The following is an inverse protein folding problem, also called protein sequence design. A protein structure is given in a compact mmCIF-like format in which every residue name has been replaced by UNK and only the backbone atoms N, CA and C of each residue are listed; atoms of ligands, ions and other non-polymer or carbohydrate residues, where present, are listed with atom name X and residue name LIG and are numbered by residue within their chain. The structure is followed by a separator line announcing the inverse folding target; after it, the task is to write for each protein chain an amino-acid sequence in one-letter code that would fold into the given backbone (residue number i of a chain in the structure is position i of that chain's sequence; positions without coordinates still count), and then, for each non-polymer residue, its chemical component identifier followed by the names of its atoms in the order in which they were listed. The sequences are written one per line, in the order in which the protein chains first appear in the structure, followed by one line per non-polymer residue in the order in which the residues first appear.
data_IF_951123781699
#
_entry.id   IF_951123781699
#
_cell.length_a   1.000
_cell.length_b   1.000
_cell.length_c   1.000
_cell.angle_alpha   90.00
_cell.angle_beta   90.00
_cell.angle_gamma   90.00
#
_symmetry.space_group_name_H-M   'P 1'
#
loop_
_entity.id
_entity.type
_entity.pdbx_description
1 polymer ?
#
# COMPACT_ATOMS: atom_id res chain seq x y z
N UNK A 1 -31.14 -11.37 -33.71
CA UNK A 1 -29.93 -12.23 -32.58
C UNK A 1 -29.06 -12.04 -33.74
N UNK A 2 -28.41 -11.05 -33.44
CA UNK A 2 -26.98 -10.82 -33.93
C UNK A 2 -25.64 -10.94 -32.94
N UNK A 3 -25.20 -12.20 -34.22
CA UNK A 3 -23.75 -12.69 -32.87
C UNK A 3 -22.46 -11.69 -32.59
N UNK A 4 -22.18 -11.64 -32.09
CA UNK A 4 -21.16 -11.09 -30.95
C UNK A 4 -20.35 -11.51 -30.61
N UNK A 5 -19.88 -12.12 -31.36
CA UNK A 5 -18.25 -13.24 -31.03
C UNK A 5 -16.96 -12.34 -31.37
N UNK A 6 -17.06 -11.40 -31.33
CA UNK A 6 -15.10 -10.61 -30.92
C UNK A 6 -14.97 -10.19 -29.19
N UNK A 7 -14.85 -11.47 -28.51
CA UNK A 7 -14.16 -10.97 -26.77
C UNK A 7 -13.17 -10.55 -27.15
N UNK A 8 -12.66 -9.50 -27.31
CA UNK A 8 -11.81 -8.90 -26.85
C UNK A 8 -10.74 -9.60 -25.62
N UNK A 9 -9.81 -10.24 -26.40
CA UNK A 9 -9.00 -10.66 -25.13
C UNK A 9 -7.85 -9.75 -24.72
N UNK A 10 -8.02 -9.19 -23.59
CA UNK A 10 -7.04 -8.48 -22.63
C UNK A 10 -5.67 -9.21 -21.86
N UNK A 11 -5.28 -9.90 -22.27
CA UNK A 11 -4.13 -10.63 -21.92
C UNK A 11 -2.97 -10.57 -22.35
N UNK A 12 -2.59 -9.91 -23.98
CA UNK A 12 -1.67 -9.16 -24.33
C UNK A 12 -1.34 -7.94 -23.31
N UNK A 13 -2.41 -7.22 -23.29
CA UNK A 13 -2.31 -5.64 -22.67
C UNK A 13 -2.31 -5.94 -21.00
N UNK A 14 -2.85 -7.11 -20.46
CA UNK A 14 -2.11 -7.19 -18.95
C UNK A 14 -0.80 -7.30 -18.80
N UNK A 15 -0.62 -8.85 -19.57
CA UNK A 15 1.17 -8.85 -19.74
C UNK A 15 1.85 -8.22 -19.84
N UNK A 16 1.93 -7.24 -20.87
CA UNK A 16 2.31 -5.97 -21.38
C UNK A 16 2.59 -4.52 -21.01
N UNK A 17 1.66 -4.51 -20.03
CA UNK A 17 1.27 -3.13 -19.03
C UNK A 17 2.59 -3.04 -18.19
N UNK A 18 3.48 -1.81 -17.96
CA UNK A 18 4.58 -1.84 -17.69
C UNK A 18 5.43 -2.64 -17.96
N UNK A 19 5.39 -2.99 -19.21
CA UNK A 19 7.38 -3.50 -19.54
C UNK A 19 7.88 -2.19 -20.43
N UNK A 20 9.07 -1.88 -19.85
CA UNK A 20 9.61 -0.12 -20.42
C UNK A 20 10.43 -1.06 -22.11
N UNK A 21 10.16 0.00 -22.81
CA UNK A 21 10.47 0.39 -23.78
C UNK A 21 11.70 -0.79 -24.54
N UNK A 22 12.52 -0.67 -23.61
CA UNK A 22 14.11 -1.68 -23.93
C UNK A 22 13.85 -2.96 -23.39
N UNK A 23 12.87 -3.60 -22.79
CA UNK A 23 12.13 -4.77 -22.41
C UNK A 23 11.08 -5.47 -23.38
N UNK A 24 11.60 -7.01 -23.54
CA UNK A 24 11.13 -7.72 -24.67
C UNK A 24 9.06 -8.12 -24.15
N UNK A 25 8.23 -8.17 -25.30
CA UNK A 25 7.53 -7.83 -25.01
C UNK A 25 6.67 -9.44 -25.07
N UNK A 26 6.00 -9.67 -24.53
CA UNK A 26 5.72 -11.13 -24.25
C UNK A 26 4.70 -11.28 -25.94
N UNK A 27 5.04 -12.29 -26.56
CA UNK A 27 4.62 -12.79 -28.21
C UNK A 27 3.46 -13.82 -28.15
N UNK A 28 2.75 -13.67 -29.04
CA UNK A 28 1.38 -14.70 -29.11
C UNK A 28 1.81 -16.59 -28.62
N UNK A 29 2.88 -16.52 -29.33
CA UNK A 29 3.84 -17.96 -29.66
C UNK A 29 3.96 -18.09 -28.14
N UNK A 30 4.55 -17.58 -27.14
CA UNK A 30 4.97 -17.48 -25.62
C UNK A 30 3.49 -18.11 -25.16
N UNK A 31 2.15 -16.90 -25.25
CA UNK A 31 1.11 -17.42 -24.35
C UNK A 31 1.04 -19.16 -24.98
N UNK A 32 1.20 -19.23 -26.21
CA UNK A 32 0.42 -20.54 -26.31
C UNK A 32 1.47 -21.79 -25.71
N UNK A 33 2.59 -21.70 -25.92
CA UNK A 33 3.45 -22.83 -25.34
C UNK A 33 3.39 -22.97 -23.49
N UNK A 34 2.98 -21.40 -23.18
CA UNK A 34 2.41 -21.30 -21.80
C UNK A 34 1.64 -22.79 -21.46
N UNK A 35 0.77 -22.35 -22.25
CA UNK A 35 -0.64 -23.16 -21.91
C UNK A 35 -1.07 -24.07 -22.39
N UNK A 36 -0.21 -24.75 -23.26
CA UNK A 36 0.24 -26.17 -23.75
C UNK A 36 0.99 -27.19 -22.50
N UNK A 37 1.23 -26.32 -21.32
CA UNK A 37 1.76 -27.24 -20.03
C UNK A 37 1.19 -27.54 -19.12
N UNK A 38 1.25 -28.36 -18.34
CA UNK A 38 -0.29 -28.70 -17.44
C UNK A 38 0.41 -28.73 -16.13
N UNK A 39 2.14 -28.70 -15.97
CA UNK A 39 2.11 -28.16 -14.28
C UNK A 39 3.03 -27.01 -14.48
N UNK A 40 2.78 -26.36 -13.03
CA UNK A 40 3.54 -24.58 -12.87
C UNK A 40 5.02 -25.32 -12.97
N UNK A 41 5.35 -26.36 -12.62
CA UNK A 41 7.71 -26.31 -12.14
C UNK A 41 7.86 -26.28 -13.58
N UNK A 42 7.00 -27.49 -14.53
CA UNK A 42 7.49 -27.11 -15.87
C UNK A 42 7.47 -25.55 -16.82
N UNK A 43 6.70 -24.69 -16.02
CA UNK A 43 7.15 -23.50 -16.44
C UNK A 43 8.46 -22.24 -16.34
N UNK A 44 8.86 -22.23 -17.21
CA UNK A 44 10.20 -21.10 -17.28
C UNK A 44 9.75 -19.28 -16.50
N UNK A 45 10.80 -18.85 -15.83
CA UNK A 45 10.79 -17.98 -14.85
C UNK A 45 9.75 -16.81 -15.64
N UNK A 46 9.52 -16.78 -16.65
CA UNK A 46 9.12 -15.48 -17.78
C UNK A 46 7.51 -16.36 -18.01
N UNK A 47 7.19 -17.61 -18.17
CA UNK A 47 6.15 -17.94 -18.39
C UNK A 47 5.18 -17.75 -16.93
N UNK A 48 6.26 -18.08 -15.68
CA UNK A 48 5.76 -18.12 -14.65
C UNK A 48 5.29 -16.70 -13.94
N UNK A 49 5.85 -15.29 -14.47
CA UNK A 49 5.47 -14.47 -14.44
C UNK A 49 4.42 -13.95 -15.46
N UNK A 50 4.01 -14.69 -16.81
CA UNK A 50 2.72 -14.66 -17.54
C UNK A 50 1.23 -15.11 -16.35
N UNK A 51 1.67 -16.08 -16.25
CA UNK A 51 0.85 -17.29 -15.38
C UNK A 51 0.08 -16.30 -14.03
N UNK A 52 1.34 -15.76 -13.61
CA UNK A 52 0.90 -14.71 -11.87
C UNK A 52 0.14 -13.59 -12.43
N UNK A 53 0.28 -12.88 -13.62
CA UNK A 53 -0.17 -11.66 -14.23
C UNK A 53 -1.36 -12.20 -14.58
N UNK A 54 -1.74 -13.12 -14.96
CA UNK A 54 -3.13 -13.76 -15.50
C UNK A 54 -4.31 -13.80 -14.39
N UNK A 55 -3.44 -15.06 -13.33
CA UNK A 55 -4.46 -15.54 -12.56
C UNK A 55 -4.65 -14.09 -11.23
N UNK A 56 -3.96 -13.30 -11.45
CA UNK A 56 -4.36 -11.95 -10.53
C UNK A 56 -5.17 -10.72 -11.32
N UNK A 57 -5.30 -10.54 -12.58
CA UNK A 57 -5.74 -9.55 -13.26
C UNK A 57 -6.94 -9.97 -13.58
N UNK A 58 -7.51 -11.18 -14.05
CA UNK A 58 -8.95 -11.65 -14.40
C UNK A 58 -10.07 -12.20 -13.67
N UNK A 59 -10.85 -11.42 -13.37
CA UNK A 59 -11.45 -12.02 -12.31
C UNK A 59 -13.10 -12.46 -13.00
N UNK A 60 -12.98 -12.83 -13.91
CA UNK A 60 -14.68 -13.05 -14.57
C UNK A 60 -14.27 -14.43 -15.77
N UNK A 61 -15.35 -14.97 -15.92
CA UNK A 61 -15.75 -15.82 -16.85
C UNK A 61 -15.67 -15.63 -18.44
N UNK A 62 -16.14 -14.09 -18.35
CA UNK A 62 -16.06 -13.76 -19.87
C UNK A 62 -14.42 -14.12 -20.51
N UNK A 63 -13.65 -13.26 -19.53
CA UNK A 63 -12.25 -12.87 -20.10
C UNK A 63 -11.72 -14.64 -20.42
N UNK A 64 -11.50 -15.41 -19.25
CA UNK A 64 -10.97 -16.73 -19.46
C UNK A 64 -12.05 -17.24 -20.89
N UNK A 65 -12.76 -17.44 -20.97
CA UNK A 65 -13.69 -17.54 -22.33
C UNK A 65 -12.84 -16.92 -23.73
N UNK A 66 -12.49 -15.88 -23.16
CA UNK A 66 -11.86 -14.91 -24.67
C UNK A 66 -10.33 -15.04 -24.72
N UNK A 67 -9.40 -15.45 -23.44
CA UNK A 67 -8.21 -16.34 -24.01
C UNK A 67 -8.29 -17.81 -24.53
N UNK A 68 -9.22 -18.92 -24.16
CA UNK A 68 -9.31 -19.94 -24.49
C UNK A 68 -9.45 -19.86 -25.85
N UNK A 69 -10.42 -19.50 -26.30
CA UNK A 69 -10.42 -19.02 -27.83
C UNK A 69 -9.23 -18.58 -28.41
N UNK A 70 -9.31 -17.44 -27.96
CA UNK A 70 -8.00 -16.81 -28.72
C UNK A 70 -6.48 -17.24 -28.97
N UNK A 71 -5.94 -17.92 -27.97
CA UNK A 71 -4.96 -19.14 -27.95
C UNK A 71 -5.48 -20.58 -28.02
N UNK A 72 -6.85 -20.89 -28.62
CA UNK A 72 -6.76 -22.76 -28.81
C UNK A 72 -6.12 -23.35 -27.46
N UNK A 73 -6.61 -22.63 -25.82
CA UNK A 73 -5.86 -23.64 -25.26
C UNK A 73 -7.45 -24.51 -24.24
N UNK A 74 -6.91 -25.64 -24.24
CA UNK A 74 -7.54 -26.24 -22.83
C UNK A 74 -7.50 -25.46 -21.49
N UNK A 75 -8.38 -25.25 -20.45
CA UNK A 75 -9.18 -24.77 -19.55
C UNK A 75 -8.51 -25.60 -18.34
N UNK A 76 -8.27 -27.02 -18.86
CA UNK A 76 -7.75 -28.33 -17.94
C UNK A 76 -6.22 -28.26 -18.13
N UNK A 77 -5.53 -27.66 -18.83
CA UNK A 77 -4.19 -27.28 -18.59
C UNK A 77 -3.96 -25.92 -17.65
N UNK A 78 -4.93 -24.69 -17.96
CA UNK A 78 -5.30 -23.62 -16.84
C UNK A 78 -5.04 -24.37 -15.44
N UNK A 79 -6.44 -24.81 -15.33
CA UNK A 79 -6.67 -25.55 -14.00
C UNK A 79 -5.80 -26.28 -13.27
N UNK A 80 -5.09 -27.45 -14.12
CA UNK A 80 -4.07 -28.12 -13.72
C UNK A 80 -2.59 -27.59 -13.24
N UNK A 81 -2.13 -26.53 -14.15
CA UNK A 81 -1.06 -25.12 -13.54
C UNK A 81 -1.54 -24.25 -12.63
N UNK A 82 -2.58 -23.71 -12.39
CA UNK A 82 -3.61 -23.07 -11.24
C UNK A 82 -3.48 -24.02 -9.86
N UNK A 83 -3.64 -25.48 -9.88
CA UNK A 83 -3.51 -26.33 -8.62
C UNK A 83 -2.39 -26.88 -8.21
N UNK A 84 -1.22 -26.49 -8.89
CA UNK A 84 -0.44 -26.70 -8.57
C UNK A 84 0.90 -25.68 -8.95
N UNK A 85 0.34 -24.75 -8.81
CA UNK A 85 0.77 -23.30 -8.80
C UNK A 85 0.85 -22.92 -7.15
N UNK A 86 2.03 -21.73 -6.92
CA UNK A 86 1.47 -21.51 -5.48
C UNK A 86 0.55 -20.05 -5.03
N UNK A 87 -0.18 -20.54 -6.34
CA UNK A 87 -1.14 -19.21 -5.92
C UNK A 87 -2.56 -20.16 -6.15
N UNK A 88 -2.85 -21.32 -5.80
CA UNK A 88 -3.86 -22.08 -5.62
C UNK A 88 -4.28 -21.80 -3.92
N UNK A 89 -5.65 -21.46 -4.30
CA UNK A 89 -6.45 -21.10 -3.38
C UNK A 89 -6.36 -19.70 -2.75
N UNK A 90 -5.51 -18.73 -3.66
CA UNK A 90 -5.62 -17.26 -3.07
C UNK A 90 -6.57 -16.58 -3.91
N UNK A 91 -6.94 -16.87 -4.95
CA UNK A 91 -7.62 -16.11 -5.57
C UNK A 91 -9.25 -16.33 -5.86
N UNK A 92 -10.19 -15.64 -5.14
CA UNK A 92 -11.82 -15.96 -5.44
C UNK A 92 -11.74 -16.70 -6.62
N UNK A 93 -11.90 -16.00 -8.17
CA UNK A 93 -12.44 -16.30 -9.13
C UNK A 93 -12.15 -17.17 -9.18
N UNK A 94 -10.80 -17.71 -9.22
CA UNK A 94 -10.01 -19.19 -9.96
C UNK A 94 -10.27 -20.11 -8.97
N UNK A 95 -10.57 -19.64 -7.80
CA UNK A 95 -10.58 -21.24 -6.27
C UNK A 95 -12.41 -21.64 -7.05
N UNK A 96 -12.83 -20.29 -7.58
CA UNK A 96 -14.41 -20.79 -7.50
C UNK A 96 -14.62 -21.69 -8.67
N UNK A 97 -13.79 -20.90 -10.11
CA UNK A 97 -14.47 -21.36 -11.25
C UNK A 97 -13.70 -23.26 -11.01
N UNK A 98 -12.61 -23.37 -10.31
CA UNK A 98 -12.11 -24.55 -10.62
C UNK A 98 -12.03 -25.95 -9.25
N UNK A 99 -13.21 -25.01 -8.82
CA UNK A 99 -13.62 -26.24 -7.13
C UNK A 99 -12.57 -26.40 -5.83
N UNK A 100 -11.60 -25.34 -6.00
CA UNK A 100 -10.48 -25.04 -5.03
C UNK A 100 -11.19 -24.84 -3.55
N UNK A 101 -11.00 -25.01 -2.64
CA UNK A 101 -11.22 -25.11 -1.34
C UNK A 101 -10.14 -23.60 -0.92
N UNK A 102 -11.08 -22.61 -0.31
CA UNK A 102 -10.16 -21.51 -0.11
C UNK A 102 -8.99 -21.46 1.33
N UNK A 103 -7.80 -21.41 1.19
CA UNK A 103 -7.18 -21.25 1.78
C UNK A 103 -7.03 -20.07 2.85
N UNK A 104 -7.35 -20.51 4.15
CA UNK A 104 -7.21 -19.37 4.89
C UNK A 104 -6.41 -18.15 5.05
N UNK A 105 -7.26 -17.19 4.56
CA UNK A 105 -5.64 -16.00 4.69
C UNK A 105 -4.35 -16.23 5.77
N UNK A 106 -3.59 -16.48 5.49
CA UNK A 106 -2.77 -15.67 7.24
C UNK A 106 -2.25 -14.44 6.88
N UNK A 107 -2.07 -13.53 7.86
CA UNK A 107 -2.13 -12.16 7.53
C UNK A 107 -0.13 -12.31 7.06
N UNK A 108 -0.19 -11.81 5.97
CA UNK A 108 0.87 -11.39 5.20
C UNK A 108 2.15 -10.52 6.63
N UNK A 109 2.91 -11.77 6.69
CA UNK A 109 3.95 -10.93 7.89
C UNK A 109 5.02 -10.56 6.96
N UNK A 110 5.80 -9.59 6.93
CA UNK A 110 6.85 -8.72 6.32
C UNK A 110 7.75 -9.10 6.90
N UNK A 111 9.26 -9.64 6.08
CA UNK A 111 10.28 -10.15 6.52
C UNK A 111 11.22 -9.53 7.02
N UNK A 112 11.60 -9.40 7.93
CA UNK A 112 12.72 -8.59 8.13
C UNK A 112 13.72 -8.46 7.57
N UNK A 113 14.49 -7.23 7.53
CA UNK A 113 15.74 -7.14 6.70
C UNK A 113 16.95 -8.02 7.04
N UNK A 114 16.77 -8.34 7.72
CA UNK A 114 18.01 -9.62 8.54
C UNK A 114 17.51 -10.57 7.48
N UNK A 115 15.87 -10.94 6.85
CA UNK A 115 15.85 -12.19 6.61
C UNK A 115 15.92 -12.45 5.34
N UNK A 116 15.98 -11.31 4.43
CA UNK A 116 16.22 -10.79 2.84
C UNK A 116 17.06 -11.37 2.68
N UNK A 117 17.35 -12.25 1.52
CA UNK A 117 18.69 -12.58 0.80
C UNK A 117 18.51 -11.54 -0.13
N UNK A 118 18.09 -10.95 -1.02
CA UNK A 118 18.50 -10.34 -2.06
C UNK A 118 19.01 -8.72 -1.33
N UNK A 119 20.52 -8.61 -1.37
CA UNK A 119 21.27 -7.27 -1.09
C UNK A 119 20.52 -5.88 -1.16
N UNK A 120 19.80 -6.24 -2.55
CA UNK A 120 19.10 -4.43 -2.82
C UNK A 120 17.64 -4.18 -2.31
N UNK A 121 17.11 -5.48 -2.04
CA UNK A 121 15.73 -5.93 -1.10
C UNK A 121 15.81 -5.77 0.30
N UNK A 122 17.09 -5.98 0.70
CA UNK A 122 17.53 -6.00 2.41
C UNK A 122 17.79 -4.42 2.54
N UNK A 123 18.70 -3.53 1.35
CA UNK A 123 19.12 -2.24 1.69
C UNK A 123 17.54 -1.18 1.82
N UNK A 124 16.66 -1.56 1.37
CA UNK A 124 15.70 -0.94 0.78
C UNK A 124 14.50 -1.07 1.99
N UNK A 125 14.79 -2.22 2.60
CA UNK A 125 13.77 -2.54 3.58
C UNK A 125 14.33 -2.01 5.01
N UNK A 126 15.52 -2.46 5.31
CA UNK A 126 16.41 -1.83 6.35
C UNK A 126 15.95 -0.25 6.08
N UNK A 127 16.62 0.45 4.87
CA UNK A 127 16.34 2.27 5.29
C UNK A 127 14.49 2.34 5.34
N UNK A 128 13.61 1.54 5.07
CA UNK A 128 11.93 2.00 5.64
C UNK A 128 12.05 1.69 7.29
N UNK A 129 12.90 0.74 7.88
CA UNK A 129 12.92 0.16 9.11
C UNK A 129 13.32 0.86 10.11
N UNK A 130 14.33 1.93 9.32
CA UNK A 130 15.25 3.50 10.30
C UNK A 130 14.47 4.04 10.30
N UNK A 131 13.28 4.51 9.30
CA UNK A 131 12.38 5.70 9.25
C UNK A 131 11.08 5.26 10.33
N UNK A 132 11.06 4.54 10.31
CA UNK A 132 9.64 3.92 10.75
C UNK A 132 9.60 4.56 12.82
N UNK A 133 8.14 5.11 13.35
CA UNK A 133 8.35 5.23 14.80
C UNK A 133 8.23 3.76 15.25
N UNK A 134 8.12 3.62 16.40
CA UNK A 134 7.80 2.62 17.68
C UNK A 134 6.39 2.31 17.32
N UNK A 135 6.25 1.32 16.78
CA UNK A 135 5.52 0.54 15.91
C UNK A 135 3.93 0.27 17.50
N UNK A 136 2.58 0.02 16.95
CA UNK A 136 1.54 0.60 18.10
C UNK A 136 1.37 -0.33 18.70
N UNK A 137 1.85 -1.97 18.52
CA UNK A 137 1.72 -2.97 18.97
C UNK A 137 3.11 -3.20 19.78
N UNK A 138 4.60 -2.73 19.78
CA UNK A 138 5.32 -2.27 20.74
C UNK A 138 4.89 -1.50 21.51
N UNK A 139 3.90 -0.31 21.39
CA UNK A 139 3.60 0.32 22.20
C UNK A 139 2.86 -0.54 23.19
N UNK A 140 1.93 -1.01 22.89
CA UNK A 140 0.79 -1.42 23.55
C UNK A 140 1.39 -2.76 24.41
N UNK A 141 2.66 -3.26 24.12
CA UNK A 141 3.29 -3.79 24.62
C UNK A 141 4.24 -4.00 25.96
N UNK A 142 4.90 -2.39 25.49
CA UNK A 142 5.21 -1.71 26.81
C UNK A 142 4.31 -1.06 27.93
N UNK A 143 3.14 -0.64 27.54
CA UNK A 143 2.02 0.06 28.22
C UNK A 143 1.17 -1.69 29.10
N UNK A 144 1.50 -2.61 28.56
CA UNK A 144 1.15 -3.96 29.46
C UNK A 144 1.52 -4.24 31.06
N UNK A 145 2.64 -3.29 31.48
CA UNK A 145 3.35 -3.07 32.45
C UNK A 145 3.25 -1.81 33.00
N UNK A 146 2.81 -2.05 34.50
CA UNK A 146 2.02 -0.88 35.10
C UNK A 146 3.00 -0.23 35.37
N UNK A 147 4.81 -0.06 35.29
CA UNK A 147 5.57 0.52 35.84
C UNK A 147 5.29 1.77 34.57
N UNK A 148 5.29 1.28 33.18
CA UNK A 148 5.30 2.21 32.10
C UNK A 148 4.27 2.56 31.89
N UNK A 149 2.52 2.48 31.83
CA UNK A 149 1.31 2.74 31.75
C UNK A 149 1.28 4.57 31.56
N UNK A 150 2.08 5.17 32.28
CA UNK A 150 1.91 6.60 32.15
C UNK A 150 3.20 7.59 31.71
N UNK A 151 4.23 6.91 30.91
CA UNK A 151 5.78 7.58 30.91
C UNK A 151 5.31 7.46 29.33
N UNK A 152 6.22 8.60 29.12
CA UNK A 152 6.51 9.00 27.41
C UNK A 152 7.23 8.00 27.06
N UNK A 153 7.27 7.79 25.62
CA UNK A 153 7.99 6.60 25.23
C UNK A 153 8.74 7.30 23.62
N UNK A 154 9.79 7.27 23.97
CA UNK A 154 10.67 8.11 22.32
C UNK A 154 11.54 6.98 21.85
N UNK A 155 11.41 5.88 22.34
CA UNK A 155 12.72 4.95 21.85
C UNK A 155 12.10 4.12 20.81
N UNK A 156 13.06 3.30 19.94
CA UNK A 156 13.01 2.84 18.70
C UNK A 156 12.77 0.90 18.95
N UNK A 157 12.09 0.25 17.68
CA UNK A 157 11.72 -1.02 17.89
C UNK A 157 12.94 -1.88 18.46
N UNK A 158 13.87 -1.65 18.60
CA UNK A 158 15.07 -2.90 18.40
C UNK A 158 15.83 -2.49 19.96
N UNK A 159 15.13 -1.51 20.73
CA UNK A 159 15.05 -1.49 22.36
C UNK A 159 14.01 -1.97 22.90
N UNK A 160 13.17 -2.69 22.48
CA UNK A 160 11.53 -3.02 23.04
C UNK A 160 11.73 -4.14 23.91
N UNK A 161 12.82 -5.15 23.66
CA UNK A 161 13.03 -6.08 24.62
C UNK A 161 13.73 -5.76 25.47
N UNK A 162 14.76 -4.52 25.68
CA UNK A 162 15.65 -3.87 26.05
C UNK A 162 14.45 -3.37 27.77
N UNK A 163 13.85 -2.31 27.14
CA UNK A 163 13.16 -1.48 28.09
C UNK A 163 12.12 -2.70 28.85
N UNK A 164 11.18 -3.34 28.08
CA UNK A 164 10.46 -4.54 28.40
C UNK A 164 11.16 -5.15 29.76
N UNK A 165 12.36 -5.61 29.88
CA UNK A 165 13.22 -6.26 30.60
C UNK A 165 13.32 -5.56 31.38
N UNK A 166 14.00 -4.89 31.47
CA UNK A 166 14.21 -4.18 32.20
C UNK A 166 13.01 -3.24 33.58
N UNK A 167 11.82 -3.04 32.59
CA UNK A 167 10.80 -2.75 33.52
C UNK A 167 10.13 -3.82 33.95
N UNK A 168 10.31 -5.00 33.73
CA UNK A 168 9.69 -6.11 34.50
C UNK A 168 10.62 -6.70 35.57
N UNK A 169 12.12 -6.74 35.64
CA UNK A 169 12.90 -6.91 36.82
C UNK A 169 12.56 -6.04 37.63
N UNK A 170 12.84 -4.63 37.04
CA UNK A 170 12.30 -3.71 38.45
C UNK A 170 10.66 -3.65 39.58
N UNK A 171 9.61 -4.34 38.34
CA UNK A 171 8.29 -4.59 38.82
C UNK A 171 8.80 -6.65 39.96
N UNK A 172 9.20 -6.71 39.55
CA UNK A 172 9.78 -8.00 39.81
C UNK A 172 10.11 -8.34 41.61
N UNK A 173 11.63 -6.88 41.54
CA UNK A 173 11.97 -6.50 42.59
C UNK A 173 11.18 -5.36 43.67
N UNK A 174 10.74 -4.66 42.95
CA UNK A 174 9.63 -3.55 43.91
C UNK A 174 8.51 -4.86 44.41
N UNK A 175 7.39 -6.20 43.66
CA UNK A 175 6.96 -6.81 44.28
C UNK A 175 7.53 -7.70 45.28
N UNK A 176 8.92 -8.15 44.96
CA UNK A 176 9.75 -9.30 46.15
C UNK A 176 9.61 -8.02 47.58
N UNK A 177 10.03 -7.25 47.39
CA UNK A 177 10.60 -6.29 48.84
C UNK A 177 9.45 -5.69 49.13
N UNK A 178 7.88 -6.03 48.79
CA UNK A 178 6.68 -5.42 49.04
C UNK A 178 6.54 -3.67 49.17
N UNK A 179 7.63 -3.34 48.09
CA UNK A 179 7.11 -1.68 48.24
C UNK A 179 6.08 -1.60 46.59
N UNK A 180 6.19 0.16 46.96
CA UNK A 180 4.87 0.31 45.35
C UNK A 180 6.29 0.72 44.31
N UNK A 181 5.85 1.12 42.95
CA UNK A 181 6.35 0.89 41.81
C UNK A 181 7.14 2.40 41.73
N UNK A 182 8.53 2.66 41.12
CA UNK A 182 8.97 3.87 41.00
C UNK A 182 7.78 4.64 40.06
N UNK A 183 8.38 6.30 39.62
CA UNK A 183 7.33 7.03 38.76
C UNK A 183 8.41 7.10 37.93
N UNK A 184 7.88 6.24 36.67
CA UNK A 184 8.81 6.67 35.28
C UNK A 184 8.45 7.55 34.09
N UNK A 185 9.24 8.80 34.28
CA UNK A 185 8.68 9.87 33.34
C UNK A 185 8.94 9.60 31.84
N UNK A 186 10.21 9.11 31.50
CA UNK A 186 10.66 9.08 30.08
C UNK A 186 11.15 7.68 29.54
N UNK A 187 10.76 7.20 28.78
CA UNK A 187 12.09 6.38 27.94
C UNK A 187 12.30 6.86 26.52
N UNK A 188 13.76 7.32 26.91
CA UNK A 188 14.44 7.88 25.72
C UNK A 188 15.76 6.95 25.31
N UNK A 189 15.98 7.95 23.54
CA UNK A 189 17.47 7.80 23.52
C UNK A 189 18.46 8.85 23.15
N UNK A 190 19.30 8.47 23.90
CA UNK A 190 19.92 9.96 24.87
C UNK A 190 21.43 9.37 24.39
N UNK A 191 22.19 10.34 23.78
CA UNK A 191 23.54 10.34 22.76
C UNK A 191 23.87 8.59 23.11
N UNK A 192 22.99 8.27 21.67
CA UNK A 192 22.95 6.96 21.22
C UNK A 192 22.65 5.81 22.68
N UNK A 193 22.28 6.03 23.32
CA UNK A 193 22.39 5.17 24.75
C UNK A 193 20.63 5.56 25.04
N UNK A 194 20.27 4.08 25.60
CA UNK A 194 18.86 4.04 26.44
C UNK A 194 18.75 4.59 27.94
N UNK A 195 17.52 5.97 27.52
CA UNK A 195 17.37 6.64 29.13
C UNK A 195 16.11 6.23 29.68
N UNK A 196 16.48 5.82 31.05
CA UNK A 196 15.51 5.46 32.02
C UNK A 196 15.18 6.45 32.91
N UNK A 197 14.46 7.66 33.02
CA UNK A 197 14.51 8.52 33.49
C UNK A 197 13.30 8.12 34.66
N UNK A 198 13.74 8.13 35.61
CA UNK A 198 12.40 7.86 36.94
C UNK A 198 12.71 8.87 38.51
N UNK A 199 12.02 8.64 39.15
CA UNK A 199 12.19 8.68 40.22
C UNK A 199 12.03 8.11 41.34
N UNK A 200 12.62 7.84 42.84
CA UNK A 200 12.95 6.89 43.87
C UNK A 200 12.99 7.27 45.21
N UNK A 201 12.57 9.14 44.45
CA UNK A 201 13.11 9.27 46.76
C UNK A 201 12.24 8.92 47.62
N UNK A 202 11.31 7.72 47.21
CA UNK A 202 10.44 6.99 48.33
C UNK A 202 11.16 5.67 48.70
N UNK A 203 12.27 5.25 48.03
CA UNK A 203 12.86 4.03 48.43
C UNK A 203 13.74 3.66 49.36
N UNK A 204 14.11 2.99 50.05
CA UNK A 204 15.12 2.81 50.54
C UNK A 204 16.58 2.91 50.10
N UNK A 205 17.45 3.15 50.80
CA UNK A 205 18.47 3.65 50.01
C UNK A 205 19.58 2.32 49.12
N UNK A 206 19.35 0.94 50.18
CA UNK A 206 19.19 -0.02 49.26
C UNK A 206 18.01 -0.42 47.86
N UNK A 207 17.11 -0.50 47.91
CA UNK A 207 16.32 -0.40 46.89
C UNK A 207 16.46 0.90 46.00
N UNK A 208 16.82 1.56 45.94
CA UNK A 208 17.57 3.00 45.26
C UNK A 208 18.78 1.67 44.38
N UNK A 209 19.56 1.92 45.11
CA UNK A 209 21.05 1.19 44.90
C UNK A 209 20.80 -0.41 43.47
N UNK A 210 19.24 -1.01 44.39
CA UNK A 210 19.39 -2.13 43.23
C UNK A 210 18.59 -2.04 42.16
N UNK A 211 17.67 -0.53 42.10
CA UNK A 211 17.10 -0.21 40.47
C UNK A 211 18.31 0.32 40.17
N UNK A 212 18.85 1.33 40.59
CA UNK A 212 20.02 1.81 39.76
C UNK A 212 21.03 0.63 38.96
N UNK A 213 21.01 0.29 39.33
CA UNK A 213 22.11 -1.00 38.94
C UNK A 213 21.49 -1.88 38.12
N UNK A 214 19.70 -2.34 37.86
CA UNK A 214 19.55 -2.66 36.95
C UNK A 214 19.32 -1.42 36.09
N UNK A 215 18.79 -0.53 35.64
CA UNK A 215 19.31 0.51 34.95
C UNK A 215 20.35 0.59 34.27
N UNK A 216 21.60 0.90 35.05
CA UNK A 216 22.89 0.76 34.91
C UNK A 216 23.32 0.00 33.29
N UNK A 217 23.11 -1.75 34.07
CA UNK A 217 23.39 -2.68 33.08
C UNK A 217 22.18 -2.50 31.72
N UNK A 218 20.69 -2.10 31.52
CA UNK A 218 19.95 -1.61 30.51
C UNK A 218 20.87 -0.77 29.59
N UNK A 219 21.35 0.12 30.36
CA UNK A 219 21.72 1.63 29.61
C UNK A 219 23.37 1.12 28.72
N UNK A 220 24.13 0.21 30.09
CA UNK A 220 25.27 -0.16 29.09
C UNK A 220 24.97 -0.89 28.25
N UNK A 221 23.99 -2.07 27.96
CA UNK A 221 23.60 -3.20 27.04
C UNK A 221 23.44 -2.23 25.50
N UNK A 222 22.62 -0.81 25.78
CA UNK A 222 21.82 -0.38 24.88
C UNK A 222 22.49 -0.11 23.73
N UNK A 223 24.30 0.29 24.31
CA UNK A 223 25.44 0.71 23.32
C UNK A 223 25.98 -0.18 22.51
N UNK A 224 25.43 -1.46 22.73
CA UNK A 224 25.61 -2.44 21.76
C UNK A 224 24.85 -3.42 21.11
N UNK A 225 23.66 -2.76 21.52
CA UNK A 225 22.06 -3.55 20.80
C UNK A 225 21.68 -1.96 19.32
N UNK A 226 21.52 -2.46 18.29
CA UNK A 226 20.91 -2.01 17.24
C UNK A 226 19.33 -1.01 17.72
N UNK A 227 19.15 0.08 17.88
CA UNK A 227 18.00 0.91 18.66
C UNK A 227 16.93 1.11 17.41
N UNK A 228 17.36 0.40 16.06
CA UNK A 228 16.07 -0.07 15.21
C UNK A 228 15.59 -1.32 15.38
N UNK A 229 16.55 -2.44 14.91
CA UNK A 229 16.05 -3.64 14.70
C UNK A 229 16.23 -4.76 16.02
N UNK A 230 17.04 -4.49 16.90
CA UNK A 230 17.47 -5.24 17.99
C UNK A 230 18.72 -6.05 18.03
N UNK A 231 19.22 -6.00 16.37
CA UNK A 231 20.55 -7.08 16.40
C UNK A 231 21.66 -6.14 17.07
N UNK A 232 22.63 -7.03 17.13
CA UNK A 232 24.20 -6.36 17.63
C UNK A 232 24.46 -5.28 16.72
N UNK A 233 25.03 -4.09 17.13
CA UNK A 233 25.31 -2.92 16.91
C UNK A 233 26.42 -2.23 17.66
N UNK A 234 26.81 -0.93 16.89
CA UNK A 234 27.93 -0.53 18.19
C UNK A 234 27.19 0.93 17.50
N UNK A 235 28.09 1.94 19.08
CA UNK A 235 27.60 3.34 18.96
C UNK A 235 28.23 4.03 17.67
N UNK A 236 27.36 4.78 17.18
CA UNK A 236 28.29 5.80 16.06
C UNK A 236 27.42 7.31 15.74
N UNK A 237 28.33 8.01 15.52
CA UNK A 237 28.34 9.85 15.14
C UNK A 237 27.91 10.05 13.74
N UNK A 238 26.79 10.84 13.64
CA UNK A 238 26.35 11.37 12.16
C UNK A 238 25.85 12.44 12.27
N UNK A 239 26.80 13.62 11.94
CA UNK A 239 25.98 14.90 11.79
C UNK A 239 26.44 15.33 13.63
N UNK A 240 26.93 15.14 14.24
CA UNK A 240 27.31 15.23 15.54
C UNK A 240 26.21 14.61 16.79
N UNK A 241 25.18 14.49 15.90
CA UNK A 241 24.05 12.97 16.73
C UNK A 241 24.42 11.42 17.01
N UNK A 242 24.80 11.55 18.23
CA UNK A 242 25.23 9.83 18.63
C UNK A 242 23.74 9.19 18.36
N UNK A 243 24.01 7.84 18.13
CA UNK A 243 23.09 6.36 17.85
C UNK A 243 23.74 5.15 17.85
N UNK A 244 23.42 4.28 18.11
CA UNK A 244 23.48 2.34 17.80
C UNK A 244 22.65 2.18 17.03
N UNK A 245 23.52 1.75 16.31
CA UNK A 245 23.18 1.02 14.84
C UNK A 245 24.07 -0.42 14.74
N UNK A 246 23.79 -1.52 13.52
CA UNK A 246 24.19 -2.28 12.73
C UNK A 246 24.35 -1.33 11.50
N UNK A 247 25.55 -2.55 10.75
CA UNK A 247 25.81 -2.10 9.49
C UNK A 247 24.64 -1.92 8.40
N UNK A 248 23.90 -2.30 8.73
CA UNK A 248 22.70 -2.34 7.66
C UNK A 248 21.50 -1.04 8.14
N UNK A 249 21.80 -0.41 9.64
CA UNK A 249 21.16 0.65 9.81
C UNK A 249 21.95 1.67 10.27
N UNK A 250 23.01 1.67 9.87
CA UNK A 250 24.11 2.99 9.81
C UNK A 250 23.43 4.03 9.41
N UNK A 251 23.28 5.10 9.38
CA UNK A 251 23.13 6.16 8.81
C UNK A 251 24.40 6.67 7.73
N UNK A 252 24.00 6.27 6.60
CA UNK A 252 24.79 6.66 5.42
C UNK A 252 24.20 7.88 5.19
N UNK A 253 24.90 8.89 4.56
CA UNK A 253 24.25 10.16 3.85
C UNK A 253 24.19 9.91 2.47
N UNK A 254 22.83 9.84 2.35
CA UNK A 254 22.05 10.10 1.14
C UNK A 254 20.85 10.85 1.28
N UNK A 255 21.33 12.15 1.43
CA UNK A 255 19.98 13.29 1.21
C UNK A 255 19.27 13.14 0.17
N UNK A 256 19.43 13.00 -0.63
CA UNK A 256 18.64 12.36 -2.35
C UNK A 256 17.88 11.46 -2.26
N UNK A 257 17.89 10.44 -1.20
CA UNK A 257 17.10 9.03 -0.47
C UNK A 257 15.98 9.75 0.49
N UNK A 258 16.51 10.44 1.22
CA UNK A 258 15.63 11.01 2.27
C UNK A 258 14.56 12.17 1.36
N UNK A 259 15.31 12.89 1.00
CA UNK A 259 14.23 14.08 0.31
C UNK A 259 13.70 12.74 -0.99
N UNK A 260 13.74 11.99 -1.55
CA UNK A 260 12.88 11.45 -2.21
C UNK A 260 11.68 10.74 -1.52
N UNK A 261 12.00 9.89 -0.40
CA UNK A 261 11.02 9.32 0.82
C UNK A 261 10.44 10.38 1.43
N UNK A 262 11.00 11.63 1.38
CA UNK A 262 9.53 12.64 2.25
C UNK A 262 8.82 13.06 0.69
N UNK A 263 9.21 13.14 -0.19
CA UNK A 263 8.05 13.47 -1.47
C UNK A 263 7.77 12.57 -1.83
N UNK A 264 7.70 11.49 -1.18
CA UNK A 264 7.29 10.15 -1.83
C UNK A 264 5.70 10.12 -0.59
N UNK A 265 6.17 10.21 0.61
CA UNK A 265 5.20 10.33 1.91
C UNK A 265 4.14 11.26 1.69
N UNK A 266 4.74 12.94 1.13
CA UNK A 266 3.71 14.18 0.94
C UNK A 266 2.58 13.31 -0.21
N UNK A 267 3.25 12.81 -1.32
CA UNK A 267 2.42 12.31 -1.98
C UNK A 267 1.75 11.21 -1.43
N UNK A 268 2.07 10.45 -0.93
CA UNK A 268 0.82 9.27 -0.46
C UNK A 268 -0.26 10.05 0.56
N UNK A 269 -0.54 11.37 1.04
CA UNK A 269 -1.15 11.91 1.90
C UNK A 269 -1.87 12.60 1.22
N UNK A 270 -1.51 12.66 0.13
CA UNK A 270 -2.15 14.33 -0.93
C UNK A 270 -3.11 13.10 -1.73
N UNK A 271 -2.51 12.17 -2.03
CA UNK A 271 -3.37 10.87 -2.60
C UNK A 271 -4.64 10.68 -2.26
N UNK A 272 -4.23 10.01 -0.66
CA UNK A 272 -5.07 9.28 0.19
C UNK A 272 -6.34 10.61 0.55
N UNK A 273 -5.91 12.19 0.98
CA UNK A 273 -7.02 13.37 0.68
C UNK A 273 -7.89 12.83 -0.51
N UNK A 274 -7.03 12.99 -1.57
CA UNK A 274 -7.78 12.99 -2.61
C UNK A 274 -8.94 11.84 -2.97
N UNK A 275 -8.45 10.58 -2.80
CA UNK A 275 -8.76 9.80 -2.45
C UNK A 275 -10.52 9.81 -1.52
N UNK A 276 -10.36 9.97 -1.06
CA UNK A 276 -11.49 10.49 0.07
C UNK A 276 -13.12 11.59 -0.18
N UNK A 277 -11.70 12.68 -0.67
CA UNK A 277 -12.75 13.88 -1.65
C UNK A 277 -13.48 13.06 -2.90
N UNK A 278 -12.77 12.30 -3.59
CA UNK A 278 -13.75 11.41 -4.67
C UNK A 278 -14.83 10.31 -4.08
N UNK A 279 -14.38 9.86 -2.75
CA UNK A 279 -15.84 8.67 -2.57
C UNK A 279 -16.56 9.79 -2.04
N UNK A 280 -16.37 10.84 -0.66
CA UNK A 280 -17.84 11.24 -0.67
C UNK A 280 -18.34 12.37 -2.07
N UNK A 281 -18.12 12.29 -3.34
CA UNK A 281 -18.60 13.52 -4.47
C UNK A 281 -19.26 12.17 -4.74
N UNK A 282 -18.46 10.98 -5.05
CA UNK A 282 -19.53 9.89 -5.47
C UNK A 282 -20.90 9.35 -4.91
N UNK A 283 -20.29 9.66 -3.59
CA UNK A 283 -21.54 9.13 -2.84
C UNK A 283 -22.95 10.11 -2.72
N UNK A 284 -22.65 11.61 -3.02
CA UNK A 284 -23.67 12.59 -2.84
C UNK A 284 -23.91 12.58 -4.16
N UNK A 285 -23.10 12.73 -5.58
CA UNK A 285 -23.73 12.34 -6.84
C UNK A 285 -24.83 10.88 -6.94
N UNK A 286 -24.32 9.59 -6.49
CA UNK A 286 -25.23 9.07 -6.42
C UNK A 286 -26.41 9.00 -5.69
N UNK A 287 -26.73 9.75 -4.67
CA UNK A 287 -27.58 9.85 -4.00
C UNK A 287 -28.69 10.96 -4.31
N UNK A 288 -28.30 11.61 -5.35
CA UNK A 288 -28.88 12.84 -6.18
C UNK A 288 -29.45 12.56 -7.32
N UNK A 289 -28.42 11.67 -8.00
CA UNK A 289 -28.97 11.02 -9.43
C UNK A 289 -29.96 11.03 -10.25
N UNK A 290 -30.56 11.04 -10.68
CA UNK A 290 -32.44 10.97 -11.16
C UNK A 290 -32.35 9.27 -12.29
N UNK A 291 -31.13 8.91 -12.81
CA UNK A 291 -31.10 7.84 -13.33
C UNK A 291 -30.88 6.61 -12.48
N UNK A 292 -32.43 5.70 -12.97
CA UNK A 292 -32.55 4.61 -12.15
C UNK A 292 -31.68 3.30 -12.60
N UNK A 293 -31.06 3.39 -13.66
CA UNK A 293 -29.90 2.07 -14.37
C UNK A 293 -28.97 2.25 -13.08
N UNK A 294 -28.97 1.27 -12.15
CA UNK A 294 -27.85 1.66 -11.20
C UNK A 294 -26.35 1.24 -12.03
N UNK A 295 -26.23 0.84 -13.14
CA UNK A 295 -24.88 0.34 -13.55
C UNK A 295 -24.24 1.34 -14.33
N UNK A 296 -25.31 1.88 -15.09
CA UNK A 296 -25.18 2.81 -16.37
C UNK A 296 -24.77 4.15 -15.55
N UNK A 297 -25.61 4.51 -14.40
CA UNK A 297 -25.33 5.64 -13.21
C UNK A 297 -23.74 5.86 -12.57
N UNK A 298 -23.61 4.35 -11.95
CA UNK A 298 -22.54 4.05 -11.29
C UNK A 298 -20.75 4.11 -12.28
N UNK A 299 -20.96 3.60 -13.60
CA UNK A 299 -19.95 3.64 -14.91
C UNK A 299 -19.90 5.52 -15.04
N UNK A 300 -20.86 6.54 -15.12
CA UNK A 300 -20.84 7.80 -15.62
C UNK A 300 -20.28 8.78 -14.65
N UNK A 301 -20.30 8.38 -13.60
CA UNK A 301 -20.76 8.95 -11.96
C UNK A 301 -18.89 8.75 -12.14
N UNK A 302 -18.41 7.47 -11.68
CA UNK A 302 -17.15 6.55 -11.77
C UNK A 302 -16.28 7.34 -12.92
N UNK A 303 -16.28 8.21 -13.86
CA UNK A 303 -15.58 8.04 -15.56
C UNK A 303 -15.15 9.58 -14.79
N UNK A 304 -16.28 10.81 -14.82
CA UNK A 304 -16.16 11.61 -14.21
C UNK A 304 -15.91 12.49 -13.08
N UNK A 305 -15.56 11.55 -12.13
CA UNK A 305 -15.01 11.63 -11.16
C UNK A 305 -13.60 11.15 -10.49
N UNK A 306 -12.93 10.68 -11.80
CA UNK A 306 -11.21 10.21 -11.76
C UNK A 306 -10.73 11.47 -12.49
N UNK A 307 -11.04 12.69 -12.54
CA UNK A 307 -10.66 13.53 -13.13
C UNK A 307 -9.31 13.87 -14.53
N UNK A 308 -8.79 12.65 -14.28
CA UNK A 308 -7.82 12.20 -15.48
C UNK A 308 -8.31 11.65 -15.98
N UNK A 309 -8.47 11.32 -17.71
CA UNK A 309 -8.94 10.20 -18.59
C UNK A 309 -7.98 9.04 -18.77
N UNK A 310 -6.26 9.38 -18.32
CA UNK A 310 -5.80 8.11 -18.43
C UNK A 310 -6.14 7.02 -17.33
N UNK A 311 -6.68 7.43 -15.68
CA UNK A 311 -7.35 7.05 -15.21
C UNK A 311 -8.41 5.61 -15.43
N UNK A 312 -9.04 6.31 -16.40
CA UNK A 312 -10.32 5.44 -16.69
C UNK A 312 -10.06 4.30 -17.42
N UNK A 313 -10.63 2.98 -17.31
CA UNK A 313 -10.32 1.91 -17.80
C UNK A 313 -11.42 1.87 -19.55
N UNK A 314 -10.73 0.70 -19.95
CA UNK A 314 -11.61 0.41 -21.37
C UNK A 314 -13.00 1.13 -21.67
N UNK A 315 -13.59 0.56 -20.92
CA UNK A 315 -15.26 1.12 -21.43
C UNK A 315 -15.56 2.41 -20.89
N UNK A 316 -15.04 2.48 -19.60
CA UNK A 316 -15.17 4.17 -19.05
C UNK A 316 -14.35 5.29 -20.33
N UNK A 317 -13.10 4.84 -21.37
CA UNK A 317 -12.97 5.24 -22.30
C UNK A 317 -13.96 5.90 -23.61
N UNK A 318 -14.05 4.37 -23.51
CA UNK A 318 -15.33 4.40 -24.62
C UNK A 318 -16.25 5.09 -24.60
N UNK A 319 -17.08 5.08 -23.47
CA UNK A 319 -17.93 5.90 -23.06
C UNK A 319 -18.05 7.80 -23.05
N UNK A 320 -16.50 8.07 -22.42
CA UNK A 320 -16.26 9.61 -22.44
C UNK A 320 -16.24 9.83 -24.05
N UNK A 321 -15.54 8.67 -24.98
CA UNK A 321 -14.93 9.16 -26.36
C UNK A 321 -16.30 9.67 -27.17
N UNK A 322 -17.81 8.96 -26.74
CA UNK A 322 -19.10 8.85 -27.42
C UNK A 322 -19.35 9.58 -26.86
N UNK A 323 -18.99 10.07 -25.59
CA UNK A 323 -19.94 11.55 -25.02
C UNK A 323 -19.06 12.88 -25.03
N UNK A 324 -17.82 12.85 -26.02
CA UNK A 324 -16.77 13.84 -26.37
C UNK A 324 -17.54 14.24 -27.91
N UNK A 325 -17.53 12.64 -28.94
CA UNK A 325 -17.93 13.22 -30.21
C UNK A 325 -19.06 13.57 -30.45
N UNK A 326 -19.86 13.45 -29.85
CA UNK A 326 -21.29 14.04 -30.09
C UNK A 326 -21.53 15.27 -30.27
N UNK A 327 -20.05 16.13 -29.37
CA UNK A 327 -19.89 17.56 -29.54
C UNK A 327 -21.29 18.50 -28.94
N UNK A 328 -22.23 17.83 -28.24
CA UNK A 328 -23.85 18.66 -28.48
C UNK A 328 -23.67 19.14 -26.44
N UNK A 329 -23.91 20.86 -26.52
CA UNK A 329 -24.29 20.81 -25.27
C UNK A 329 -25.38 20.86 -23.96
N UNK A 330 -26.26 19.88 -24.78
CA UNK A 330 -27.28 19.28 -24.24
C UNK A 330 -26.47 18.10 -23.49
N UNK A 331 -26.38 16.89 -24.21
CA UNK A 331 -25.04 16.01 -23.35
C UNK A 331 -24.23 16.32 -22.44
N UNK A 332 -23.67 17.19 -22.12
CA UNK A 332 -23.12 18.21 -20.91
C UNK A 332 -23.80 18.68 -20.19
N UNK A 333 -25.17 19.08 -20.12
CA UNK A 333 -26.10 19.58 -19.25
C UNK A 333 -26.84 18.20 -18.82
N UNK A 334 -27.11 17.67 -19.25
CA UNK A 334 -27.46 16.17 -19.17
C UNK A 334 -26.27 15.66 -18.18
N UNK A 335 -25.78 15.19 -18.10
CA UNK A 335 -24.63 14.79 -17.08
C UNK A 335 -24.28 15.93 -15.88
N UNK A 336 -24.89 17.42 -15.61
CA UNK A 336 -24.61 18.39 -14.52
C UNK A 336 -25.98 18.06 -14.26
N UNK A 337 -27.34 17.91 -15.19
CA UNK A 337 -28.71 17.75 -14.57
C UNK A 337 -29.47 16.28 -13.90
N UNK A 338 -28.71 15.30 -14.62
CA UNK A 338 -29.11 14.22 -14.36
C UNK A 338 -28.41 13.32 -13.36
N UNK A 339 -26.84 13.39 -13.07
CA UNK A 339 -25.83 13.22 -12.56
C UNK A 339 -25.07 13.73 -11.96
N UNK A 340 -25.58 14.85 -11.73
CA UNK A 340 -24.88 16.00 -10.24
C UNK A 340 -23.36 16.46 -10.55
N UNK A 341 -22.87 16.09 -11.82
CA UNK A 341 -21.21 15.90 -11.99
C UNK A 341 -21.01 17.44 -12.09
N UNK A 342 -20.08 18.10 -11.71
CA UNK A 342 -19.51 19.46 -11.19
C UNK A 342 -18.40 19.40 -13.01
N UNK A 343 -19.06 20.83 -13.31
CA UNK A 343 -18.40 20.88 -14.60
C UNK A 343 -17.10 20.93 -14.95
N UNK A 344 -16.47 21.54 -13.61
CA UNK A 344 -15.05 20.74 -12.94
C UNK A 344 -13.79 19.81 -13.60
N UNK A 345 -14.96 18.77 -12.69
CA UNK A 345 -14.58 17.35 -13.34
C UNK A 345 -15.04 16.32 -14.87
N UNK A 346 -15.82 17.27 -15.56
CA UNK A 346 -15.97 17.09 -16.75
C UNK A 346 -15.00 17.77 -17.29
N UNK A 347 -14.77 19.07 -17.43
CA UNK A 347 -13.81 19.68 -18.02
C UNK A 347 -12.21 19.00 -17.81
N UNK A 348 -12.03 19.08 -16.31
CA UNK A 348 -10.78 17.64 -16.28
C UNK A 348 -10.16 16.59 -16.75
N UNK A 349 -11.42 15.88 -17.28
CA UNK A 349 -11.79 14.86 -17.81
C UNK A 349 -11.57 14.98 -19.20
N UNK A 350 -12.03 15.70 -19.83
CA UNK A 350 -11.60 16.48 -21.14
C UNK A 350 -10.15 17.30 -21.69
N UNK A 351 -9.79 17.73 -20.47
CA UNK A 351 -8.48 18.24 -20.95
C UNK A 351 -7.22 17.52 -20.80
N UNK A 352 -7.79 16.13 -20.11
CA UNK A 352 -6.61 14.93 -20.18
C UNK A 352 -7.20 13.82 -21.20
N UNK A 353 -7.84 14.10 -21.90
CA UNK A 353 -8.24 13.33 -22.76
C UNK A 353 -7.46 13.78 -24.42
N UNK A 354 -7.82 12.85 -25.37
CA UNK A 354 -7.01 12.55 -26.69
C UNK A 354 -7.80 13.83 -27.88
N UNK A 355 -9.07 14.69 -26.81
CA UNK A 355 -10.06 15.67 -27.30
C UNK A 355 -9.74 16.84 -27.03
N UNK A 356 -8.86 17.04 -26.19
CA UNK A 356 -8.13 18.41 -25.86
C UNK A 356 -7.65 19.26 -26.53
N UNK A 357 -7.60 19.06 -28.12
CA UNK A 357 -7.14 20.01 -28.61
C UNK A 357 -8.51 20.50 -29.30
N UNK A 358 -9.91 20.31 -29.21
CA UNK A 358 -11.17 20.46 -30.00
C UNK A 358 -11.84 21.58 -29.15
N UNK A 359 -11.60 22.87 -30.18
CA UNK A 359 -12.00 23.99 -29.46
C UNK A 359 -13.56 24.32 -29.96
N UNK A 360 -14.13 23.64 -30.00
CA UNK A 360 -15.93 23.91 -30.28
C UNK A 360 -15.97 23.40 -29.08
N UNK A 361 -15.87 22.15 -28.17
CA UNK A 361 -16.19 21.90 -27.40
C UNK A 361 -15.93 22.08 -25.94
N UNK A 362 -14.52 22.68 -26.13
CA UNK A 362 -14.12 23.52 -25.21
C UNK A 362 -14.71 24.80 -25.35
N UNK A 363 -15.23 25.86 -26.29
CA UNK A 363 -15.84 26.82 -26.19
C UNK A 363 -17.37 26.78 -24.96
N UNK A 364 -17.99 25.41 -25.56
CA UNK A 364 -18.95 25.21 -24.65
C UNK A 364 -19.39 24.73 -23.41
N UNK A 365 -17.85 24.03 -22.87
CA UNK A 365 -18.07 23.49 -21.66
C UNK A 365 -17.19 25.41 -20.84
N UNK A 366 -16.57 26.08 -21.29
CA UNK A 366 -16.51 27.43 -21.29
C UNK A 366 -17.91 28.38 -20.66
N UNK A 367 -18.34 28.21 -21.73
CA UNK A 367 -19.76 28.89 -21.51
C UNK A 367 -20.94 28.29 -20.69
N UNK A 368 -20.69 26.91 -20.38
CA UNK A 368 -21.40 26.42 -19.47
C UNK A 368 -20.92 26.65 -17.77
N UNK A 369 -19.57 26.51 -17.82
CA UNK A 369 -18.94 27.04 -16.46
C UNK A 369 -19.05 28.38 -15.98
N UNK A 370 -19.16 29.49 -16.89
CA UNK A 370 -19.46 30.72 -17.02
C UNK A 370 -21.02 30.44 -15.94
N UNK A 371 -21.86 30.43 -16.71
CA UNK A 371 -23.21 30.17 -16.73
C UNK A 371 -23.42 29.21 -15.58
N UNK A 372 -22.83 28.73 -14.93
CA UNK A 372 -22.42 27.68 -13.21
C UNK A 372 -22.17 28.28 -12.28
N UNK A 373 -21.32 29.91 -12.68
CA UNK A 373 -20.73 30.43 -11.59
C UNK A 373 -21.63 31.84 -11.23
N UNK A 374 -22.65 31.96 -12.64
CA UNK A 374 -23.80 33.07 -12.20
C UNK A 374 -24.66 32.58 -11.62
N UNK A 375 -25.39 31.51 -11.38
CA UNK A 375 -25.97 31.04 -10.48
C UNK A 375 -25.89 30.63 -9.02
N UNK A 376 -24.24 30.27 -9.18
CA UNK A 376 -23.98 30.16 -7.72
C UNK A 376 -23.60 31.27 -6.65
N UNK A 377 -23.72 32.91 -7.28
CA UNK A 377 -23.60 34.23 -6.57
C UNK A 377 -25.06 34.41 -6.70
#
# INVERSE_FOLDING_TARGET
MEDYTKTYNRLPHILNRNILLKERKFSTQEIIDCFKKTKYDDLTNRERVLVSKMFKEIKDIYDLKAILSAYESDVKNIESIYINSPYCGFFDFWNSEFGVEKIPNTPFIPLKSSQIKSPTLRKLVAKKEALNPLSNENKEKLRSLEILQKCRIYIKNGWIDLAFNLAKDIQDLCKKENCELPTVYVLDSKYGEFEFDYSDDNFSKHIQKEILDLVNIAEDKSLTICEVCGEAGENRVFEGWYYTSCELHKKEINFEQLEIIRKAKNLIQQTEKEAIEIIEKRKLCKLKCKDTDIDRRDLIINCFTKRRYSDLNYYERELVNSLFEEENQETIQDLIDNYFLDIEDIKAIFESSPYSENIEFLKVLNELFEDDISRKK
#
